data_IF_737260042663
#
_entry.id   IF_737260042663
#
_cell.length_a   1.000
_cell.length_b   1.000
_cell.length_c   1.000
_cell.angle_alpha   90.00
_cell.angle_beta   90.00
_cell.angle_gamma   90.00
#
_symmetry.space_group_name_H-M   'P 1'
#
loop_
_entity.id
_entity.type
_entity.pdbx_description
1 polymer ?
#
# COMPACT_ATOMS: atom_id res chain seq x y z
N UNK A 1 1.40 -17.03 -2.87
CA UNK A 1 1.08 -16.77 -1.53
C UNK A 1 0.37 -17.86 -1.40
N UNK A 2 0.70 -19.17 -0.71
CA UNK A 2 -0.44 -20.01 0.27
C UNK A 2 0.40 -19.77 1.65
N UNK A 3 -0.45 -20.51 2.85
CA UNK A 3 0.18 -20.64 4.40
C UNK A 3 -1.47 -21.12 5.30
N UNK A 4 -0.81 -21.74 5.97
CA UNK A 4 -1.37 -22.62 7.49
C UNK A 4 -1.57 -21.35 8.31
N UNK A 5 -0.68 -20.86 8.53
CA UNK A 5 -0.64 -19.94 9.60
C UNK A 5 -1.03 -18.91 9.75
N UNK A 6 -1.58 -18.74 11.23
CA UNK A 6 -2.66 -17.39 11.41
C UNK A 6 -2.00 -16.06 10.59
N UNK A 7 -3.01 -15.37 10.06
CA UNK A 7 -2.50 -14.63 9.41
C UNK A 7 -3.58 -12.81 10.13
N UNK A 8 -2.68 -11.52 9.84
CA UNK A 8 -3.65 -10.61 10.41
C UNK A 8 -4.96 -10.37 9.38
N UNK A 9 -5.96 -10.79 9.43
CA UNK A 9 -7.33 -11.15 8.88
C UNK A 9 -7.97 -9.99 9.90
N UNK A 10 -8.92 -9.46 9.20
CA UNK A 10 -10.56 -8.59 9.95
C UNK A 10 -11.25 -9.09 8.59
N UNK A 11 -12.52 -9.50 9.10
CA UNK A 11 -13.74 -10.01 8.37
C UNK A 11 -14.82 -8.63 8.86
N UNK A 12 -15.02 -8.18 7.26
CA UNK A 12 -16.01 -7.30 7.60
C UNK A 12 -17.57 -7.60 6.46
N UNK A 13 -18.47 -6.48 6.64
CA UNK A 13 -19.99 -6.76 6.03
C UNK A 13 -19.27 -6.16 4.38
N UNK A 14 -19.15 -7.79 3.31
CA UNK A 14 -19.31 -7.21 2.25
C UNK A 14 -17.75 -7.48 2.19
N UNK A 15 -16.73 -6.96 2.48
CA UNK A 15 -15.07 -7.36 2.46
C UNK A 15 -14.18 -8.00 3.70
N UNK A 16 -13.12 -8.50 3.53
CA UNK A 16 -12.24 -8.68 4.10
C UNK A 16 -10.85 -7.61 4.05
N UNK A 17 -10.13 -8.07 4.93
CA UNK A 17 -8.59 -6.98 5.30
C UNK A 17 -7.63 -8.08 5.28
N UNK A 18 -6.86 -8.02 4.50
CA UNK A 18 -5.12 -8.89 5.47
C UNK A 18 -4.33 -7.55 5.48
N UNK A 19 -3.51 -7.74 6.25
CA UNK A 19 -2.29 -7.00 6.38
C UNK A 19 -0.91 -7.68 6.77
N UNK A 20 -0.09 -7.45 5.92
CA UNK A 20 1.24 -7.85 6.17
C UNK A 20 2.69 -7.25 6.22
N UNK A 21 2.82 -7.40 7.23
CA UNK A 21 4.14 -6.71 7.70
C UNK A 21 4.95 -6.84 7.87
N UNK A 22 6.25 -5.89 6.73
CA UNK A 22 7.35 -6.48 6.52
C UNK A 22 8.08 -5.04 6.53
N UNK A 23 9.42 -5.43 7.17
CA UNK A 23 10.53 -4.47 7.43
C UNK A 23 11.11 -3.92 5.92
N UNK A 24 11.72 -3.08 5.75
CA UNK A 24 12.31 -2.29 4.82
C UNK A 24 13.87 -2.95 5.20
N UNK A 25 14.26 -3.80 4.00
CA UNK A 25 16.10 -3.84 4.01
C UNK A 25 16.42 -2.91 3.57
N UNK A 26 17.45 -2.20 4.22
CA UNK A 26 17.86 -0.86 3.76
C UNK A 26 19.43 -1.63 3.22
N UNK A 27 19.00 -1.43 2.03
CA UNK A 27 19.74 -1.91 1.06
C UNK A 27 19.81 -0.69 -0.06
N UNK A 28 19.41 0.43 -0.38
CA UNK A 28 19.37 1.42 -1.09
C UNK A 28 18.94 2.61 -1.03
N UNK A 29 18.83 3.90 -0.71
CA UNK A 29 18.84 5.09 -0.17
C UNK A 29 18.54 5.25 -2.18
N UNK A 30 17.48 6.14 -2.13
CA UNK A 30 17.25 6.73 -3.63
C UNK A 30 18.78 7.09 -4.39
N UNK A 31 19.15 7.07 -4.26
CA UNK A 31 20.94 8.12 -4.21
C UNK A 31 21.87 6.58 -4.55
N UNK A 32 21.32 5.65 -4.45
CA UNK A 32 22.33 4.42 -4.25
C UNK A 32 23.49 4.26 -3.14
N UNK A 33 23.33 4.85 -2.04
CA UNK A 33 24.50 4.93 -1.19
C UNK A 33 23.43 4.47 -0.14
N UNK A 34 25.11 3.52 0.62
CA UNK A 34 24.47 2.72 1.62
C UNK A 34 24.12 3.65 2.89
N UNK A 35 23.11 3.30 3.36
CA UNK A 35 22.56 3.88 4.92
C UNK A 35 23.22 4.38 5.36
N UNK A 36 23.57 5.23 6.52
CA UNK A 36 24.89 5.60 7.49
C UNK A 36 24.89 4.80 8.77
N UNK A 37 25.72 4.03 9.25
CA UNK A 37 25.57 3.41 10.11
C UNK A 37 25.41 3.99 11.54
N UNK A 38 25.11 4.60 11.73
CA UNK A 38 24.60 5.53 13.00
C UNK A 38 22.59 4.84 13.45
N UNK A 39 22.88 3.52 13.66
CA UNK A 39 21.50 3.03 13.74
C UNK A 39 20.48 3.64 14.66
N UNK A 40 18.99 3.39 13.87
CA UNK A 40 18.01 3.36 14.19
C UNK A 40 17.32 4.67 12.55
N UNK A 41 16.96 3.80 11.78
CA UNK A 41 15.67 3.94 11.47
C UNK A 41 15.11 2.88 10.54
N UNK A 42 14.73 1.46 10.78
CA UNK A 42 14.33 0.36 10.64
C UNK A 42 12.47 0.88 10.91
N UNK A 43 12.42 1.10 9.44
CA UNK A 43 10.52 1.78 8.75
C UNK A 43 10.59 -0.04 8.94
N UNK A 44 9.09 0.03 9.74
CA UNK A 44 8.16 -0.91 9.59
C UNK A 44 6.93 -0.35 8.62
N UNK A 45 6.75 -1.41 7.57
CA UNK A 45 5.89 -1.21 7.05
C UNK A 45 4.62 -2.44 6.80
N UNK A 46 3.37 -2.50 6.34
CA UNK A 46 2.79 -2.45 6.12
C UNK A 46 2.09 -2.55 4.72
N UNK A 47 1.52 -4.15 3.62
CA UNK A 47 0.82 -3.81 3.14
C UNK A 47 -0.93 -4.85 3.28
N UNK A 48 -1.80 -3.48 3.73
CA UNK A 48 -2.97 -3.70 3.89
C UNK A 48 -3.94 -4.13 1.88
N UNK A 49 -4.52 -5.03 2.01
CA UNK A 49 -4.80 -5.93 1.35
C UNK A 49 -6.64 -5.46 1.73
N UNK A 50 -7.13 -4.93 0.43
CA UNK A 50 -8.90 -4.79 1.05
C UNK A 50 -9.47 -5.91 -0.40
N UNK A 51 -10.28 -6.83 -0.12
CA UNK A 51 -10.58 -7.76 -0.99
C UNK A 51 -12.26 -8.15 -0.72
N UNK A 52 -13.19 -7.33 -1.81
CA UNK A 52 -14.37 -7.15 -1.87
C UNK A 52 -14.63 -8.71 -1.79
N UNK A 53 -16.42 -9.15 -0.57
CA UNK A 53 -16.54 -10.62 -0.77
C UNK A 53 -17.52 -10.75 -2.56
N UNK A 54 -17.99 -9.59 -3.52
CA UNK A 54 -18.52 -9.66 -4.34
C UNK A 54 -17.32 -9.42 -5.75
N UNK A 55 -17.58 -9.90 -6.78
CA UNK A 55 -16.34 -10.12 -7.78
C UNK A 55 -16.13 -8.44 -8.58
N UNK A 56 -17.59 -8.11 -8.17
CA UNK A 56 -17.59 -6.01 -9.08
C UNK A 56 -17.53 -5.26 -7.73
N UNK A 57 -17.46 -5.91 -6.77
CA UNK A 57 -17.27 -4.80 -5.21
C UNK A 57 -16.52 -3.78 -5.00
N UNK A 58 -15.43 -3.96 -6.06
CA UNK A 58 -14.07 -3.00 -5.71
C UNK A 58 -14.23 -1.94 -5.80
N UNK A 59 -15.30 -0.84 -7.30
CA UNK A 59 -15.57 0.47 -6.77
C UNK A 59 -15.59 0.94 -5.65
N UNK A 60 -17.36 -0.10 -5.55
CA UNK A 60 -18.03 0.64 -4.20
C UNK A 60 -17.07 0.48 -2.54
N UNK A 61 -16.02 -0.59 -2.81
CA UNK A 61 -15.11 -0.56 -1.81
C UNK A 61 -13.98 0.73 -1.70
N UNK A 62 -13.44 1.23 -3.43
CA UNK A 62 -12.46 2.05 -3.16
C UNK A 62 -13.48 3.54 -2.80
N UNK A 63 -14.74 3.54 -3.32
CA UNK A 63 -15.02 4.67 -3.01
C UNK A 63 -15.49 5.15 -1.71
N UNK A 64 -15.54 3.72 -0.67
CA UNK A 64 -15.87 3.79 1.20
C UNK A 64 -14.51 3.88 1.20
N UNK A 65 -12.79 3.75 0.58
CA UNK A 65 -11.62 4.06 1.64
C UNK A 65 -11.78 5.43 1.26
N UNK A 66 -11.67 6.07 -0.34
CA UNK A 66 -11.65 7.63 -0.43
C UNK A 66 -12.42 8.44 0.31
N UNK A 67 -13.81 7.88 0.72
CA UNK A 67 -14.45 9.10 1.56
C UNK A 67 -14.04 9.83 2.72
N UNK A 68 -13.92 8.32 3.74
CA UNK A 68 -12.98 8.51 4.66
C UNK A 68 -11.77 8.41 5.03
N UNK A 69 -10.61 8.02 4.16
CA UNK A 69 -9.62 7.58 4.40
C UNK A 69 -9.03 7.25 5.86
N UNK A 70 -8.65 7.99 7.26
CA UNK A 70 -8.03 7.80 8.09
C UNK A 70 -9.00 6.95 8.92
N UNK A 71 -10.53 7.78 8.79
CA UNK A 71 -11.23 6.76 9.90
C UNK A 71 -11.76 5.26 9.40
N UNK A 72 -11.62 5.34 8.15
CA UNK A 72 -11.66 3.97 7.83
C UNK A 72 -10.60 2.86 7.73
N UNK A 73 -9.59 3.29 7.76
CA UNK A 73 -8.24 2.47 8.48
C UNK A 73 -8.21 2.16 9.92
N UNK A 74 -8.63 3.45 10.63
CA UNK A 74 -8.45 2.78 12.01
C UNK A 74 -9.50 1.90 11.88
N UNK A 75 -10.58 1.73 11.77
CA UNK A 75 -11.92 0.77 11.72
C UNK A 75 -11.58 -0.47 11.34
N UNK A 76 -11.06 -0.97 10.35
CA UNK A 76 -10.94 -1.99 9.39
C UNK A 76 -9.63 -2.91 9.39
N UNK A 77 -8.68 -2.05 9.64
CA UNK A 77 -7.04 -2.69 10.12
C UNK A 77 -7.21 -3.91 10.98
N UNK A 78 -7.17 -4.93 10.66
CA UNK A 78 -7.14 -6.15 11.75
C UNK A 78 -5.68 -6.01 12.91
N UNK A 79 -6.08 -5.82 14.41
CA UNK A 79 -5.15 -6.02 15.25
C UNK A 79 -4.55 -7.25 15.70
N UNK A 80 -5.27 -8.35 15.02
CA UNK A 80 -4.95 -10.19 16.00
C UNK A 80 -4.86 -10.97 14.58
N UNK A 81 -4.26 -11.83 14.91
CA UNK A 81 -3.92 -12.97 14.12
C UNK A 81 -5.15 -13.65 13.90
N UNK A 82 -5.58 -14.44 13.13
CA UNK A 82 -6.72 -15.22 13.56
C UNK A 82 -6.20 -16.64 12.27
N UNK A 83 -6.94 -17.84 12.62
CA UNK A 83 -6.39 -19.12 11.88
C UNK A 83 -7.22 -19.33 10.58
N UNK A 84 -6.67 -19.02 9.55
CA UNK A 84 -7.02 -19.48 8.43
C UNK A 84 -7.03 -20.92 7.96
N UNK A 85 -8.51 -21.06 6.91
CA UNK A 85 -8.46 -22.64 6.16
C UNK A 85 -7.66 -22.52 4.86
N UNK A 86 -8.30 -21.57 3.93
CA UNK A 86 -7.49 -21.24 2.66
C UNK A 86 -6.54 -20.04 2.62
N UNK A 87 -5.94 -19.79 2.30
CA UNK A 87 -5.48 -18.30 1.97
C UNK A 87 -4.44 -18.57 0.71
N UNK A 88 -4.79 -17.34 -0.19
CA UNK A 88 -4.25 -17.43 -1.58
C UNK A 88 -4.36 -15.79 -2.10
N UNK A 89 -2.69 -15.43 -2.11
CA UNK A 89 -2.37 -13.96 -2.22
C UNK A 89 -1.64 -14.21 -3.32
N UNK A 90 -1.82 -13.48 -4.97
CA UNK A 90 -1.30 -13.68 -5.93
C UNK A 90 -0.02 -13.13 -6.12
N UNK A 91 1.14 -13.20 -7.00
CA UNK A 91 2.34 -12.60 -7.22
C UNK A 91 1.84 -11.64 -8.18
N UNK A 92 2.34 -10.52 -8.21
CA UNK A 92 1.85 -9.43 -9.17
C UNK A 92 3.08 -8.13 -9.13
N UNK A 93 3.57 -7.70 -10.43
CA UNK A 93 4.02 -6.83 -10.44
C UNK A 93 3.09 -5.54 -11.35
N UNK A 94 3.23 -4.51 -10.80
CA UNK A 94 2.52 -3.65 -11.26
C UNK A 94 3.53 -2.12 -11.95
N UNK A 95 3.32 -1.55 -12.74
CA UNK A 95 4.00 -0.64 -13.09
C UNK A 95 3.51 0.49 -13.69
N UNK A 96 3.50 1.53 -13.65
CA UNK A 96 2.58 2.86 -13.25
C UNK A 96 3.85 3.75 -14.38
N UNK A 97 3.52 4.60 -15.08
CA UNK A 97 4.35 5.75 -15.73
C UNK A 97 3.58 6.40 -16.88
N UNK A 98 3.38 7.52 -16.68
CA UNK A 98 2.16 8.12 -16.82
C UNK A 98 2.61 9.92 -16.42
N UNK A 99 2.24 10.75 -17.32
CA UNK A 99 1.61 12.58 -17.25
C UNK A 99 0.44 12.42 -16.03
N UNK A 100 0.70 13.06 -15.06
CA UNK A 100 -0.63 13.40 -14.08
C UNK A 100 -0.92 14.80 -14.18
N UNK A 101 -0.70 15.27 -15.56
CA UNK A 101 -0.95 16.67 -15.61
C UNK A 101 -2.39 17.29 -15.58
N UNK A 102 -3.15 16.18 -16.49
CA UNK A 102 -4.30 16.47 -16.74
C UNK A 102 -5.59 16.19 -15.32
N UNK A 103 -4.72 15.17 -14.21
CA UNK A 103 -5.52 14.83 -12.80
C UNK A 103 -5.28 15.89 -12.50
N UNK A 104 -3.65 16.57 -12.36
CA UNK A 104 -3.82 17.87 -11.61
C UNK A 104 -4.33 18.86 -11.51
N UNK A 105 -4.74 19.06 -12.96
CA UNK A 105 -5.63 20.57 -13.28
C UNK A 105 -7.38 20.43 -13.08
N UNK A 106 -7.27 18.77 -12.94
CA UNK A 106 -8.92 18.21 -12.47
C UNK A 106 -8.77 18.46 -10.83
N UNK A 107 -7.81 18.22 -10.37
CA UNK A 107 -7.90 18.36 -8.88
C UNK A 107 -7.71 19.99 -8.27
N UNK A 108 -7.97 20.96 -9.23
CA UNK A 108 -7.80 22.37 -9.58
C UNK A 108 -6.34 23.14 -9.45
N UNK A 109 -4.71 22.49 -9.74
CA UNK A 109 -3.78 22.64 -9.89
C UNK A 109 -3.94 22.91 -11.59
N UNK A 110 -4.63 24.69 -11.50
CA UNK A 110 -4.51 24.92 -13.43
C UNK A 110 -3.60 25.75 -13.05
N UNK A 111 -3.51 26.65 -12.70
CA UNK A 111 -2.60 27.80 -12.53
C UNK A 111 -0.98 27.40 -13.31
N UNK A 112 -0.27 26.86 -12.34
CA UNK A 112 0.88 26.21 -12.08
C UNK A 112 1.25 25.76 -13.94
N UNK A 113 0.38 25.22 -14.68
CA UNK A 113 0.29 25.16 -16.07
C UNK A 113 0.08 26.07 -17.56
N UNK A 114 0.16 27.19 -17.10
CA UNK A 114 -0.30 27.84 -17.68
C UNK A 114 0.77 29.44 -17.38
N UNK A 115 0.44 30.75 -18.30
CA UNK A 115 1.12 31.85 -18.11
C UNK A 115 1.08 32.73 -16.96
N UNK A 116 -0.14 32.25 -16.13
CA UNK A 116 -0.53 32.74 -14.88
C UNK A 116 0.36 31.87 -13.79
N UNK A 117 1.14 30.94 -14.06
CA UNK A 117 2.01 30.40 -12.67
C UNK A 117 2.84 31.53 -12.52
N UNK A 118 2.98 31.66 -10.87
CA UNK A 118 4.29 32.34 -10.06
C UNK A 118 4.92 31.34 -9.52
N UNK A 119 5.95 30.94 -10.08
CA UNK A 119 6.97 30.27 -9.99
C UNK A 119 8.59 31.24 -9.96
N UNK A 120 8.14 32.54 -9.42
CA UNK A 120 9.46 33.28 -9.33
C UNK A 120 10.30 32.93 -8.43
N UNK A 121 10.39 32.23 -7.41
CA UNK A 121 11.00 31.28 -6.63
C UNK A 121 12.07 30.49 -6.34
N UNK A 122 11.51 29.23 -7.89
CA UNK A 122 12.03 28.12 -8.52
C UNK A 122 13.34 28.75 -9.53
N UNK A 123 13.61 29.73 -9.56
CA UNK A 123 14.59 30.19 -10.63
C UNK A 123 15.20 31.49 -10.79
N UNK A 124 16.28 32.33 -10.63
CA UNK A 124 16.75 33.99 -10.68
C UNK A 124 16.03 34.32 -11.78
N UNK A 125 15.71 35.42 -12.08
CA UNK A 125 15.30 36.17 -13.29
C UNK A 125 15.81 35.79 -14.06
N UNK A 126 16.17 35.75 -15.49
CA UNK A 126 16.89 35.82 -16.58
C UNK A 126 16.70 37.26 -17.21
N UNK A 127 15.85 37.88 -16.58
CA UNK A 127 15.30 39.26 -17.82
C UNK A 127 14.47 39.44 -18.82
N UNK A 128 14.33 37.87 -19.31
CA UNK A 128 13.75 37.29 -20.87
C UNK A 128 12.03 37.94 -20.62
N UNK A 129 11.22 38.22 -19.46
CA UNK A 129 10.05 38.30 -19.47
C UNK A 129 9.12 37.30 -19.78
N UNK A 130 9.81 36.41 -19.92
CA UNK A 130 8.75 35.23 -20.49
C UNK A 130 8.66 34.22 -19.18
N UNK A 131 6.94 33.64 -19.20
CA UNK A 131 5.78 33.11 -18.01
C UNK A 131 7.33 31.84 -17.65
N UNK A 132 7.51 31.49 -16.87
CA UNK A 132 7.69 29.80 -16.54
C UNK A 132 6.82 29.64 -15.77
N UNK A 133 6.49 28.26 -16.63
CA UNK A 133 5.37 27.44 -16.55
C UNK A 133 5.70 26.09 -16.27
N UNK A 134 5.30 25.06 -15.59
CA UNK A 134 5.41 23.56 -15.56
C UNK A 134 4.61 23.16 -16.88
N UNK A 135 5.56 22.42 -17.43
CA UNK A 135 4.96 21.55 -18.75
C UNK A 135 4.29 20.26 -18.59
N UNK A 136 5.19 19.65 -17.65
CA UNK A 136 4.71 18.14 -17.26
C UNK A 136 5.15 17.84 -15.83
N UNK A 137 4.24 16.62 -15.48
CA UNK A 137 4.83 16.15 -14.02
C UNK A 137 4.42 14.64 -14.67
N UNK A 138 5.59 13.59 -14.47
CA UNK A 138 5.65 12.18 -14.42
C UNK A 138 5.45 11.74 -13.52
N UNK A 139 4.80 10.63 -13.44
CA UNK A 139 4.47 9.58 -12.29
C UNK A 139 5.25 8.50 -12.65
N UNK A 140 6.14 7.93 -11.73
CA UNK A 140 6.45 6.20 -12.63
C UNK A 140 7.14 5.51 -11.16
N UNK A 141 6.23 4.15 -11.18
CA UNK A 141 5.68 3.43 -9.72
C UNK A 141 6.00 1.87 -10.37
N UNK A 142 6.96 1.22 -9.48
CA UNK A 142 7.01 -0.41 -9.79
C UNK A 142 6.82 -0.90 -8.28
N UNK A 143 5.60 -1.56 -8.56
CA UNK A 143 5.35 -2.40 -6.94
C UNK A 143 5.61 -3.94 -7.41
N UNK A 144 6.40 -5.03 -7.19
CA UNK A 144 6.39 -5.91 -7.38
C UNK A 144 6.07 -7.03 -5.72
N UNK A 145 5.23 -7.89 -6.04
CA UNK A 145 4.63 -8.60 -4.31
C UNK A 145 5.82 -9.77 -4.84
N UNK A 146 6.33 -10.55 -4.03
CA UNK A 146 6.82 -12.25 -4.12
C UNK A 146 6.53 -12.81 -3.08
N UNK A 147 6.63 -14.28 -2.98
CA UNK A 147 6.67 -14.54 -1.96
C UNK A 147 8.22 -14.72 -1.21
N UNK A 148 9.09 -14.76 -1.54
CA UNK A 148 10.95 -14.26 -0.52
C UNK A 148 10.61 -12.86 0.25
N UNK A 149 9.81 -12.05 -0.14
CA UNK A 149 9.95 -10.55 0.17
C UNK A 149 9.08 -10.86 1.68
N UNK A 150 8.02 -11.27 1.12
CA UNK A 150 6.68 -11.51 2.26
C UNK A 150 7.07 -12.44 3.20
N UNK A 151 7.27 -13.64 2.88
CA UNK A 151 7.52 -14.71 3.85
C UNK A 151 8.61 -14.32 4.42
N UNK A 152 9.85 -13.97 4.26
CA UNK A 152 11.48 -13.42 5.38
C UNK A 152 10.53 -12.70 6.26
N UNK A 153 9.79 -11.42 5.75
CA UNK A 153 9.74 -10.84 6.85
C UNK A 153 8.40 -10.88 7.30
N UNK A 154 7.96 -11.82 7.32
CA UNK A 154 6.45 -12.13 8.00
C UNK A 154 6.80 -13.72 9.41
N UNK A 155 8.49 -14.09 9.09
CA UNK A 155 8.78 -15.13 10.12
C UNK A 155 9.19 -14.32 11.17
N UNK A 156 10.65 -12.93 10.95
CA UNK A 156 10.93 -12.41 11.97
C UNK A 156 9.88 -11.70 12.74
N UNK A 157 9.07 -11.13 12.24
CA UNK A 157 7.77 -10.42 13.27
C UNK A 157 7.32 -11.42 14.10
N UNK A 158 6.85 -12.95 13.55
CA UNK A 158 6.38 -13.76 14.84
C UNK A 158 7.17 -14.18 16.00
N UNK A 159 8.83 -14.15 15.77
CA UNK A 159 9.01 -14.08 16.85
C UNK A 159 9.57 -13.27 17.59
N UNK A 160 8.95 -12.19 17.42
CA UNK A 160 9.06 -11.06 18.60
C UNK A 160 8.04 -11.01 19.17
N UNK A 161 6.90 -12.25 19.08
CA UNK A 161 5.40 -12.06 19.44
C UNK A 161 4.91 -13.00 20.00
N UNK A 162 5.70 -13.19 21.16
CA UNK A 162 5.95 -14.71 22.07
C UNK A 162 5.77 -14.01 24.05
N UNK A 163 4.34 -14.34 24.69
CA UNK A 163 3.90 -14.18 25.46
C UNK A 163 2.13 -14.28 25.75
N UNK A 164 1.74 -15.73 26.01
CA UNK A 164 0.46 -15.65 26.94
C UNK A 164 -0.08 -16.95 26.82
N UNK A 165 -0.64 -17.19 27.83
CA UNK A 165 -0.86 -18.88 28.07
C UNK A 165 -2.74 -19.55 27.63
N UNK A 166 -2.66 -20.59 27.20
CA UNK A 166 -4.03 -21.28 27.10
C UNK A 166 -5.09 -20.47 27.46
N UNK A 167 -6.26 -20.70 27.22
CA UNK A 167 -7.35 -21.41 27.23
C UNK A 167 -8.14 -21.70 26.01
N UNK A 168 -8.96 -23.19 26.86
CA UNK A 168 -9.72 -23.53 26.06
C UNK A 168 -11.02 -23.05 25.10
N UNK A 169 -10.87 -22.71 24.48
CA UNK A 169 -12.37 -21.90 23.75
C UNK A 169 -12.50 -23.00 22.21
N UNK A 170 -13.22 -23.71 21.76
CA UNK A 170 -13.48 -24.25 20.45
C UNK A 170 -13.07 -23.32 19.21
N UNK A 171 -11.95 -23.52 18.64
CA UNK A 171 -11.19 -23.12 17.31
C UNK A 171 -12.29 -21.63 16.63
N UNK A 172 -11.58 -20.53 16.59
CA UNK A 172 -12.79 -19.74 16.34
C UNK A 172 -13.36 -20.22 14.58
N UNK A 173 -13.76 -20.13 13.88
CA UNK A 173 -14.33 -20.23 12.55
C UNK A 173 -13.19 -19.92 11.81
N UNK A 174 -12.36 -20.43 11.35
CA UNK A 174 -11.67 -20.53 10.47
C UNK A 174 -11.61 -19.30 9.30
N UNK A 175 -10.86 -18.66 8.48
CA UNK A 175 -11.28 -17.74 7.66
C UNK A 175 -10.68 -18.26 6.45
N UNK A 176 -11.62 -17.64 5.25
CA UNK A 176 -11.01 -18.28 3.51
C UNK A 176 -10.53 -17.04 3.28
N UNK A 177 -9.34 -16.56 3.09
CA UNK A 177 -8.79 -15.47 2.41
C UNK A 177 -8.24 -15.65 0.88
N UNK A 178 -8.89 -15.63 -0.27
CA UNK A 178 -8.08 -16.04 -1.37
C UNK A 178 -8.72 -15.10 -2.16
N UNK A 179 -7.69 -13.93 -2.81
CA UNK A 179 -7.32 -13.07 -3.78
C UNK A 179 -7.45 -13.52 -5.20
N UNK A 180 -8.72 -14.06 -5.62
CA UNK A 180 -8.88 -14.27 -7.10
C UNK A 180 -9.62 -13.48 -7.81
N UNK A 181 -10.17 -12.39 -7.30
CA UNK A 181 -11.01 -11.22 -8.09
C UNK A 181 -10.53 -9.46 -7.82
N UNK A 182 -11.14 -8.80 -8.15
CA UNK A 182 -10.20 -7.50 -8.10
C UNK A 182 -10.19 -6.85 -6.52
N UNK A 183 -9.00 -6.26 -6.32
CA UNK A 183 -9.10 -6.05 -4.84
C UNK A 183 -8.14 -4.98 -4.70
N UNK A 184 -8.20 -4.03 -3.71
CA UNK A 184 -7.36 -2.70 -3.49
C UNK A 184 -6.09 -3.34 -2.64
N UNK A 185 -4.92 -2.32 -2.78
CA UNK A 185 -4.07 -2.42 -1.61
C UNK A 185 -3.68 -1.15 -1.65
N UNK A 186 -2.87 -0.49 -0.20
CA UNK A 186 -2.11 0.13 0.50
C UNK A 186 -0.80 -0.67 0.72
N UNK A 187 0.58 0.38 0.62
CA UNK A 187 1.38 0.42 1.79
C UNK A 187 1.62 1.66 2.62
N UNK A 188 1.80 1.49 3.62
CA UNK A 188 2.00 2.46 5.12
C UNK A 188 3.30 1.95 5.79
N UNK A 189 4.05 3.03 5.99
CA UNK A 189 4.87 3.30 6.92
C UNK A 189 3.99 3.04 8.70
N UNK A 190 4.73 2.54 9.44
CA UNK A 190 3.39 2.44 10.60
C UNK A 190 3.89 3.05 11.75
N UNK A 191 5.30 3.69 11.49
CA UNK A 191 5.55 5.15 12.56
C UNK A 191 4.38 5.89 12.37
N UNK A 192 4.36 6.85 11.16
CA UNK A 192 3.54 7.43 11.12
C UNK A 192 2.24 7.49 10.43
N UNK A 193 1.72 6.55 9.54
CA UNK A 193 0.54 6.17 9.34
C UNK A 193 0.57 6.78 8.23
N UNK A 194 1.70 6.85 7.34
CA UNK A 194 1.86 7.40 5.98
C UNK A 194 1.57 6.46 4.92
N UNK A 195 0.60 6.86 3.91
CA UNK A 195 0.27 5.51 2.92
C UNK A 195 1.15 6.44 1.56
N UNK A 196 2.30 5.17 1.75
CA UNK A 196 3.38 5.63 0.95
C UNK A 196 3.12 4.50 -0.75
N UNK A 197 2.30 3.91 -0.73
CA UNK A 197 1.94 3.19 -2.38
C UNK A 197 0.22 2.80 -1.79
N UNK A 198 -0.70 3.06 -3.12
CA UNK A 198 -2.08 2.90 -2.89
C UNK A 198 -2.12 2.22 -4.55
N UNK A 199 -3.06 1.41 -4.70
CA UNK A 199 -3.66 0.42 -5.97
C UNK A 199 -4.54 -0.37 -6.09
N UNK A 200 -4.89 -0.64 -7.04
CA UNK A 200 -5.33 -1.91 -7.12
C UNK A 200 -5.14 -2.85 -8.27
N UNK A 201 -5.86 -4.24 -8.32
CA UNK A 201 -5.33 -5.47 -9.12
C UNK A 201 -6.32 -5.61 -9.40
N UNK A 202 -6.73 -5.64 -10.69
CA UNK A 202 -7.97 -5.89 -11.72
C UNK A 202 -8.20 -7.07 -12.05
N UNK A 203 -6.97 -7.85 -12.68
CA UNK A 203 -7.13 -8.98 -12.98
C UNK A 203 -5.77 -10.00 -12.29
N UNK A 204 -6.27 -10.85 -11.39
CA UNK A 204 -5.17 -11.88 -10.08
C UNK A 204 -4.79 -12.89 -11.04
N UNK A 205 -5.04 -13.16 -12.14
CA UNK A 205 -4.51 -14.28 -12.50
C UNK A 205 -3.46 -13.97 -13.83
N UNK A 206 -3.27 -12.99 -13.90
CA UNK A 206 -1.93 -12.26 -14.96
C UNK A 206 -0.61 -12.53 -14.06
N UNK A 207 0.06 -13.66 -13.80
CA UNK A 207 1.36 -13.83 -13.65
C UNK A 207 2.24 -12.83 -13.95
N UNK A 208 2.73 -12.07 -14.27
CA UNK A 208 3.77 -11.09 -14.38
C UNK A 208 5.21 -10.80 -14.46
#
# INVERSE_FOLDING_TARGET
MQSWEPQFIAVHEGFKVLTLRYQAQDNLTPSGRPAPSDGNMCAWFSMCIFLPDALDGLPGLVDMIASQPADFLEKHLPEEKIDVREFRVPKFKLSFHGSVVAILKKLGLQSAFSDQADLSDMVEDDESGLPLVLNDVIHKAVIEVNEEGTVAAAVSIDEMLFGGCNFMRPPPPRVDFVADHPFAYLIMEETTGAVVFAGHVLDPSIES
#
